data_IF_149576579162
#
_entry.id   IF_149576579162
#
_cell.length_a   1.000
_cell.length_b   1.000
_cell.length_c   1.000
_cell.angle_alpha   90.00
_cell.angle_beta   90.00
_cell.angle_gamma   90.00
#
_symmetry.space_group_name_H-M   'P 1'
#
loop_
_entity.id
_entity.type
_entity.pdbx_description
1 polymer ?
#
# COMPACT_ATOMS: atom_id res chain seq x y z
N UNK A 1 -0.17 8.63 -13.35
CA UNK A 1 -1.38 8.78 -13.40
C UNK A 1 -1.75 8.98 -11.46
N UNK A 2 -2.62 10.15 -11.50
CA UNK A 2 -3.15 10.00 -10.27
C UNK A 2 -4.11 9.65 -9.70
N UNK A 3 -3.46 8.69 -8.36
CA UNK A 3 -4.29 7.96 -7.85
C UNK A 3 -6.23 8.17 -7.82
N UNK A 4 -6.90 7.99 -8.02
CA UNK A 4 -8.39 8.01 -7.57
C UNK A 4 -8.87 8.29 -6.29
N UNK A 5 -9.13 9.38 -5.61
CA UNK A 5 -9.04 9.53 -4.11
C UNK A 5 -10.47 9.19 -3.92
N UNK A 6 -11.37 8.81 -2.66
CA UNK A 6 -12.21 8.55 -2.18
C UNK A 6 -12.41 9.14 -0.66
N UNK A 7 -13.39 10.00 -0.12
CA UNK A 7 -13.70 10.64 0.81
C UNK A 7 -14.34 10.01 1.35
N UNK A 8 -14.01 9.43 2.94
CA UNK A 8 -15.16 8.76 3.59
C UNK A 8 -14.55 7.07 3.37
N UNK A 9 -15.63 6.51 4.83
CA UNK A 9 -15.57 5.07 4.79
C UNK A 9 -16.75 4.85 4.97
N UNK A 10 -16.89 3.20 4.86
CA UNK A 10 -18.51 2.80 5.08
C UNK A 10 -18.27 1.97 6.21
N UNK A 11 -17.61 1.34 6.90
CA UNK A 11 -16.95 1.15 8.17
C UNK A 11 -15.47 0.61 8.08
N UNK A 12 -15.20 0.88 9.75
CA UNK A 12 -14.33 0.60 10.25
C UNK A 12 -14.10 -1.06 10.98
N UNK A 13 -13.66 -2.02 10.75
CA UNK A 13 -13.65 -3.08 11.75
C UNK A 13 -11.71 -3.55 12.03
N UNK A 14 -11.55 -3.53 13.08
CA UNK A 14 -10.15 -4.22 13.43
C UNK A 14 -9.61 -3.03 12.66
N UNK A 15 -8.28 -3.62 12.28
CA UNK A 15 -7.56 -3.61 10.98
C UNK A 15 -8.07 -3.03 9.67
N UNK A 16 -9.38 -3.67 9.08
CA UNK A 16 -10.06 -3.59 7.75
C UNK A 16 -11.05 -1.77 7.74
N UNK A 17 -10.55 -1.80 6.68
CA UNK A 17 -11.48 -0.50 6.21
C UNK A 17 -12.46 -0.89 5.21
N UNK A 18 -13.52 -0.56 5.26
CA UNK A 18 -14.42 -0.47 4.04
C UNK A 18 -14.56 0.62 2.84
N UNK A 19 -14.37 0.57 2.02
CA UNK A 19 -15.20 1.58 0.95
C UNK A 19 -15.81 1.65 -0.11
N UNK A 20 -16.57 1.83 -0.47
CA UNK A 20 -18.18 2.24 -1.24
C UNK A 20 -17.70 2.83 -2.32
N UNK A 21 -18.67 3.09 -3.68
CA UNK A 21 -18.02 3.51 -5.12
C UNK A 21 -16.68 3.64 -5.42
N UNK A 22 -15.94 2.71 -4.97
CA UNK A 22 -14.90 2.23 -5.52
C UNK A 22 -14.77 1.58 -7.10
N UNK A 23 -13.81 2.45 -8.39
CA UNK A 23 -13.98 1.76 -9.16
C UNK A 23 -12.34 1.24 -10.13
N UNK A 24 -12.16 0.27 -10.75
CA UNK A 24 -10.78 0.23 -11.29
C UNK A 24 -9.85 -0.17 -10.23
N UNK A 25 -10.43 -0.56 -8.96
CA UNK A 25 -9.51 -1.07 -7.82
C UNK A 25 -9.17 -2.87 -8.14
N UNK A 26 -7.79 -2.82 -7.85
CA UNK A 26 -6.96 -4.24 -8.13
C UNK A 26 -7.23 -4.85 -7.09
N UNK A 27 -7.35 -6.50 -6.53
CA UNK A 27 -6.40 -7.03 -5.39
C UNK A 27 -5.18 -7.02 -5.57
N UNK A 28 -4.32 -6.81 -4.14
CA UNK A 28 -3.26 -6.44 -3.33
C UNK A 28 -2.87 -5.52 -4.05
N UNK A 29 -3.55 -4.09 -4.35
CA UNK A 29 -3.35 -2.87 -4.73
C UNK A 29 -3.08 -2.00 -3.25
N UNK A 30 -1.77 -1.74 -3.68
CA UNK A 30 -1.32 -0.25 -2.50
C UNK A 30 -2.59 0.68 -2.47
N UNK A 31 -2.60 0.86 -1.42
CA UNK A 31 -3.35 2.03 -0.74
C UNK A 31 -2.53 2.86 0.56
N UNK A 32 -3.08 4.41 0.46
CA UNK A 32 -2.59 5.28 1.05
C UNK A 32 -3.95 5.62 1.56
N UNK A 33 -3.90 5.79 3.67
CA UNK A 33 -5.32 6.04 4.15
C UNK A 33 -4.62 7.38 4.66
N UNK A 34 -5.13 8.31 4.09
CA UNK A 34 -4.98 10.09 4.77
C UNK A 34 -6.75 9.91 5.75
N UNK A 35 -5.63 10.40 7.34
CA UNK A 35 -6.62 10.78 8.57
C UNK A 35 -7.07 12.18 8.43
N UNK A 36 -7.89 12.74 9.45
CA UNK A 36 -8.09 13.98 9.31
C UNK A 36 -7.48 14.86 9.68
N UNK A 37 -6.04 14.58 10.27
CA UNK A 37 -4.82 15.12 10.83
C UNK A 37 -3.90 15.14 10.13
N UNK A 38 -3.71 14.59 8.78
CA UNK A 38 -3.43 14.30 7.72
C UNK A 38 -2.18 13.24 7.55
N UNK A 39 -2.02 12.85 8.42
CA UNK A 39 -0.86 11.19 8.81
C UNK A 39 -1.70 10.61 7.78
N UNK A 40 -0.57 10.05 7.09
CA UNK A 40 -0.95 8.97 5.94
C UNK A 40 -0.08 7.55 6.58
N UNK A 41 -1.53 6.56 6.35
CA UNK A 41 -0.55 5.33 6.60
C UNK A 41 -1.10 4.47 5.18
N UNK A 42 -0.38 3.79 5.29
CA UNK A 42 -0.30 2.43 4.28
C UNK A 42 -1.37 1.47 4.38
N UNK A 43 -1.96 0.23 3.50
CA UNK A 43 -2.44 -0.58 3.27
C UNK A 43 -2.48 -1.24 2.13
N UNK A 44 -2.96 -2.39 2.28
CA UNK A 44 -3.68 -3.25 0.68
C UNK A 44 -4.63 -3.59 0.54
N UNK A 45 -5.42 -3.47 -0.60
CA UNK A 45 -6.76 -3.88 -0.94
C UNK A 45 -6.40 -5.72 -1.16
N UNK A 46 -7.65 -6.25 0.00
CA UNK A 46 -7.47 -7.47 0.65
C UNK A 46 -8.86 -7.96 -0.44
N UNK A 47 -10.09 -7.46 -0.76
CA UNK A 47 -10.57 -7.89 -1.42
C UNK A 47 -11.63 -6.59 -2.32
N UNK A 48 -11.91 -7.06 -3.37
CA UNK A 48 -13.06 -6.13 -4.29
C UNK A 48 -14.94 -6.63 -4.26
N UNK A 49 -15.31 -5.88 -4.53
CA UNK A 49 -17.18 -6.92 -4.69
C UNK A 49 -17.65 -5.64 -5.08
N UNK A 50 -18.09 -5.78 -6.53
CA UNK A 50 -18.66 -4.67 -7.17
C UNK A 50 -18.16 -3.29 -6.81
N UNK A 51 -18.55 -2.63 -6.18
CA UNK A 51 -18.27 -1.06 -5.78
C UNK A 51 -17.52 -1.17 -4.33
N UNK A 52 -17.70 -2.08 -3.69
CA UNK A 52 -17.03 -2.29 -2.50
C UNK A 52 -15.14 -3.02 -2.42
N UNK A 53 -14.15 -2.15 -1.77
CA UNK A 53 -13.09 -2.36 -1.59
C UNK A 53 -13.41 -2.40 -0.02
N UNK A 54 -12.61 -3.57 0.51
CA UNK A 54 -12.10 -4.15 1.26
C UNK A 54 -10.10 -4.00 1.81
N UNK A 55 -10.16 -2.97 2.55
CA UNK A 55 -8.71 -2.62 2.73
C UNK A 55 -7.81 -2.83 4.07
N UNK A 56 -6.95 -3.40 4.39
CA UNK A 56 -6.14 -4.06 5.58
C UNK A 56 -5.01 -2.87 5.49
N UNK A 57 -5.30 -1.80 7.16
CA UNK A 57 -4.51 -0.75 7.04
C UNK A 57 -3.62 -1.00 7.99
N UNK A 58 -1.71 -1.49 7.73
CA UNK A 58 -0.67 -1.72 8.40
C UNK A 58 -0.21 -0.73 9.88
N UNK A 59 -0.62 -0.03 9.70
CA UNK A 59 -0.37 1.25 11.29
C UNK A 59 -1.41 0.67 11.77
N UNK A 60 -2.53 0.18 11.82
CA UNK A 60 -3.94 -0.16 12.31
C UNK A 60 -4.87 1.28 11.76
N UNK A 61 -6.16 1.45 12.52
CA UNK A 61 -7.12 2.18 12.10
C UNK A 61 -7.52 3.15 13.08
N UNK A 62 -6.65 3.25 14.59
CA UNK A 62 -6.68 4.83 15.24
C UNK A 62 -6.69 5.77 14.66
N UNK A 63 -7.55 6.79 15.27
CA UNK A 63 -7.81 7.83 14.89
C UNK A 63 -8.06 8.39 13.18
N UNK A 64 -8.94 6.85 12.56
CA UNK A 64 -9.78 7.31 11.48
C UNK A 64 -11.12 7.58 11.79
N UNK A 65 -11.55 8.25 10.83
CA UNK A 65 -13.12 9.02 10.98
C UNK A 65 -13.21 8.27 9.68
N UNK A 66 -14.81 7.85 9.67
CA UNK A 66 -15.44 7.71 9.04
C UNK A 66 -15.92 8.39 8.02
N UNK A 67 -15.89 9.98 8.08
CA UNK A 67 -16.40 10.60 6.97
C UNK A 67 -15.32 11.44 6.83
N UNK A 68 -14.57 11.73 7.65
CA UNK A 68 -13.38 12.77 6.91
C UNK A 68 -11.77 12.00 6.59
N UNK A 69 -11.97 10.87 6.63
CA UNK A 69 -10.49 9.79 6.00
C UNK A 69 -10.56 9.23 4.48
N UNK A 70 -9.43 9.99 3.67
CA UNK A 70 -9.33 10.27 2.63
C UNK A 70 -8.44 8.89 2.11
N UNK A 71 -8.89 8.15 1.01
CA UNK A 71 -8.09 6.95 0.55
C UNK A 71 -7.47 6.96 -0.91
N UNK A 72 -6.62 6.83 -0.87
CA UNK A 72 -5.94 6.63 -2.30
C UNK A 72 -5.36 5.78 -2.53
N UNK A 73 -5.83 5.23 -4.05
CA UNK A 73 -5.57 3.98 -4.46
C UNK A 73 -4.43 3.55 -5.58
N UNK A 74 -3.27 3.59 -5.13
CA UNK A 74 -1.85 3.19 -6.14
C UNK A 74 -2.13 2.74 -7.50
N UNK A 75 -2.82 2.07 -7.78
CA UNK A 75 -2.91 1.54 -8.99
C UNK A 75 -1.57 0.26 -9.46
N UNK A 76 -0.95 -0.08 -8.23
CA UNK A 76 0.23 -0.95 -8.17
C UNK A 76 0.28 -1.87 -7.22
N UNK A 77 0.73 -3.28 -6.68
CA UNK A 77 0.90 -3.75 -5.47
C UNK A 77 2.20 -3.41 -4.79
N UNK A 78 2.49 -3.94 -3.65
CA UNK A 78 3.87 -3.71 -3.30
C UNK A 78 5.04 -3.96 -4.12
N UNK A 79 5.83 -3.03 -4.47
CA UNK A 79 6.99 -2.87 -4.97
C UNK A 79 8.04 -2.38 -4.29
N UNK A 80 9.60 -3.07 -3.68
CA UNK A 80 10.26 -2.85 -3.80
C UNK A 80 11.22 -2.24 -4.95
N UNK A 81 11.98 -1.03 -4.36
CA UNK A 81 13.01 -0.63 -5.08
C UNK A 81 13.98 -0.83 -4.82
N UNK A 82 14.96 -2.10 -5.52
CA UNK A 82 16.40 -2.50 -5.81
C UNK A 82 17.43 -2.07 -6.45
N UNK A 83 18.49 -2.32 -5.50
CA UNK A 83 19.49 -1.97 -5.73
C UNK A 83 20.45 -2.81 -4.96
N UNK A 84 22.27 -3.03 -5.96
CA UNK A 84 23.30 -3.18 -5.24
C UNK A 84 24.06 -2.60 -4.35
N UNK A 85 23.48 -1.22 -3.95
CA UNK A 85 23.45 -0.29 -2.80
C UNK A 85 22.95 0.05 -2.03
N UNK A 86 21.98 -1.78 -1.44
CA UNK A 86 21.24 -1.89 -0.54
C UNK A 86 22.15 -2.68 0.43
N UNK A 87 23.31 -2.96 0.37
CA UNK A 87 24.37 -4.21 0.72
C UNK A 87 24.68 -3.16 2.12
N UNK A 88 24.60 -3.80 3.35
CA UNK A 88 24.81 -2.58 4.83
C UNK A 88 24.06 -1.96 5.08
N UNK A 89 23.23 -1.64 4.26
CA UNK A 89 22.09 -0.27 5.16
C UNK A 89 20.96 -1.43 5.77
N UNK A 90 20.57 -0.30 6.16
CA UNK A 90 19.11 -1.03 7.24
C UNK A 90 17.80 -0.34 6.83
N UNK A 91 16.94 -1.15 6.97
CA UNK A 91 15.64 -0.77 6.16
C UNK A 91 14.60 -1.17 7.24
N UNK A 92 13.10 -0.25 6.94
CA UNK A 92 12.17 -0.80 7.51
C UNK A 92 10.86 -1.89 6.68
N UNK A 93 10.11 -2.10 7.67
CA UNK A 93 9.35 -3.17 7.05
C UNK A 93 9.06 -2.77 5.72
N UNK A 94 8.71 -1.72 5.08
CA UNK A 94 8.28 -1.08 3.34
C UNK A 94 9.16 -1.03 2.95
N UNK A 95 10.81 -1.05 3.29
CA UNK A 95 11.79 -1.22 2.09
C UNK A 95 12.40 0.26 2.23
N UNK A 96 11.66 0.94 3.16
CA UNK A 96 12.24 2.85 3.76
C UNK A 96 13.64 2.81 4.42
N UNK A 97 14.75 3.49 4.28
CA UNK A 97 16.07 3.49 5.02
C UNK A 97 16.03 3.83 6.01
N UNK A 98 16.19 3.23 7.00
CA UNK A 98 16.22 4.05 8.84
C UNK A 98 17.54 3.78 8.96
N UNK A 99 18.60 4.01 8.62
CA UNK A 99 19.99 3.92 8.71
C UNK A 99 20.67 5.45 8.94
N UNK A 100 19.67 5.99 8.31
CA UNK A 100 19.76 8.09 8.13
C UNK A 100 20.53 8.27 7.22
N UNK A 101 21.27 7.21 6.56
CA UNK A 101 21.66 7.44 5.17
C UNK A 101 20.35 8.28 3.95
N UNK A 102 20.69 8.65 3.01
CA UNK A 102 19.86 8.77 1.76
C UNK A 102 19.25 7.63 1.08
N UNK A 103 17.84 7.65 0.26
CA UNK A 103 17.53 6.77 -0.54
C UNK A 103 18.35 5.95 -1.54
N UNK A 104 18.69 4.68 -1.18
CA UNK A 104 19.47 4.22 -2.85
C UNK A 104 19.39 4.78 -4.01
N UNK A 105 19.72 4.74 -5.03
CA UNK A 105 19.94 5.06 -6.07
C UNK A 105 19.20 3.50 -6.74
N UNK A 106 17.60 3.51 -6.76
CA UNK A 106 17.16 1.87 -7.36
C UNK A 106 17.23 1.73 -8.77
N UNK A 107 18.16 0.26 -9.00
CA UNK A 107 18.05 0.08 -10.18
C UNK A 107 16.63 -0.22 -11.08
N UNK A 108 16.00 -0.84 -10.31
CA UNK A 108 14.90 -1.95 -10.56
C UNK A 108 13.93 -1.34 -9.18
N UNK A 109 12.49 -0.88 -10.02
CA UNK A 109 11.17 -1.28 -9.34
C UNK A 109 10.79 -3.07 -9.52
N UNK A 110 11.11 -3.80 -8.36
CA UNK A 110 10.06 -5.04 -8.24
C UNK A 110 8.85 -5.45 -7.35
N UNK A 111 8.11 -6.22 -7.84
CA UNK A 111 6.88 -6.85 -6.72
C UNK A 111 7.71 -7.73 -5.70
N UNK A 112 6.71 -7.39 -4.99
CA UNK A 112 7.10 -8.35 -3.38
C UNK A 112 7.44 -9.81 -3.68
N UNK A 113 5.93 -10.51 -3.67
CA UNK A 113 5.71 -11.51 -4.41
C UNK A 113 7.03 -12.25 -5.82
N UNK A 114 7.74 -11.41 -6.30
CA UNK A 114 8.27 -12.25 -7.34
C UNK A 114 7.97 -13.05 -8.34
N UNK A 115 8.13 -13.51 -8.92
CA UNK A 115 7.66 -14.75 -10.20
C UNK A 115 8.42 -15.92 -10.20
N UNK A 116 7.71 -17.04 -10.08
CA UNK A 116 7.98 -18.40 -9.72
C UNK A 116 8.75 -18.87 -11.30
N UNK A 117 9.87 -19.14 -10.66
CA UNK A 117 11.12 -20.19 -11.62
C UNK A 117 10.48 -20.77 -12.07
N UNK A 118 10.76 -21.05 -13.57
CA UNK A 118 10.08 -21.81 -14.66
C UNK A 118 11.07 -23.46 -14.25
N UNK A 119 10.49 -24.49 -13.93
CA UNK A 119 11.87 -25.51 -13.50
C UNK A 119 12.33 -26.42 -14.03
N UNK A 120 12.19 -25.79 -15.54
CA UNK A 120 13.05 -26.37 -16.89
C UNK A 120 14.49 -25.08 -16.53
N UNK A 121 14.57 -24.54 -16.35
CA UNK A 121 15.12 -23.58 -16.34
C UNK A 121 15.72 -23.09 -15.40
N UNK A 122 16.11 -23.82 -14.36
CA UNK A 122 16.70 -24.10 -12.90
C UNK A 122 18.13 -24.99 -13.07
#
# INVERSE_FOLDING_TARGET
MQGKEYLGLSEVSGPIIIVRGVSNVAFDEMVEVVDPQGNIRTGRVLEVKEDLAAIQVFSGTRGLSIESTRVRFMGRPLELEVSRDMIGRIFNGLGEPIDGGPKPFATQRMNINGVPINPTAR
#
